data_IF_589483406427
#
_entry.id   IF_589483406427
#
_cell.length_a   1.000
_cell.length_b   1.000
_cell.length_c   1.000
_cell.angle_alpha   90.00
_cell.angle_beta   90.00
_cell.angle_gamma   90.00
#
_symmetry.space_group_name_H-M   'P 1'
#
loop_
_entity.id
_entity.type
_entity.pdbx_description
1 polymer ?
#
# COMPACT_ATOMS: atom_id res chain seq x y z
N UNK A 1 9.10 -7.50 -15.51
CA UNK A 1 7.73 -6.56 -16.03
C UNK A 1 8.66 -5.65 -17.25
N UNK A 2 7.98 -5.31 -18.22
CA UNK A 2 8.88 -4.35 -19.00
C UNK A 2 8.81 -3.30 -18.34
N UNK A 3 9.87 -2.43 -18.81
CA UNK A 3 9.84 -1.02 -18.32
C UNK A 3 8.89 0.05 -18.66
N UNK A 4 8.34 -0.04 -19.92
CA UNK A 4 7.43 0.89 -20.35
C UNK A 4 5.95 0.36 -19.67
N UNK A 5 5.66 -0.70 -19.42
CA UNK A 5 4.31 -0.83 -18.74
C UNK A 5 4.38 0.10 -17.25
N UNK A 6 5.28 -0.29 -16.93
CA UNK A 6 5.75 0.79 -15.22
C UNK A 6 5.21 2.49 -15.44
N UNK A 7 5.81 2.71 -16.30
CA UNK A 7 5.80 4.33 -16.82
C UNK A 7 4.65 4.65 -17.66
N UNK A 8 3.71 4.04 -18.48
CA UNK A 8 2.43 3.83 -18.80
C UNK A 8 1.33 3.96 -17.53
N UNK A 9 1.44 3.15 -16.34
CA UNK A 9 1.15 2.29 -14.86
C UNK A 9 1.12 4.13 -13.98
N UNK A 10 2.28 4.61 -13.90
CA UNK A 10 2.09 5.56 -13.06
C UNK A 10 1.77 6.61 -13.73
N UNK A 11 1.48 7.26 -15.26
CA UNK A 11 0.78 8.20 -15.70
C UNK A 11 -0.85 7.52 -15.52
N UNK A 12 -1.28 6.13 -15.72
CA UNK A 12 -2.92 6.40 -15.15
C UNK A 12 -3.14 6.17 -14.32
N UNK A 13 -2.52 5.87 -12.93
CA UNK A 13 -2.87 5.69 -11.57
C UNK A 13 -2.82 7.26 -10.93
N UNK A 14 -1.28 7.77 -11.30
CA UNK A 14 -1.15 8.84 -10.77
C UNK A 14 -0.85 10.11 -11.66
N UNK A 15 -0.93 10.03 -12.65
CA UNK A 15 -1.16 11.32 -14.16
C UNK A 15 0.52 12.00 -13.68
N UNK A 16 1.52 11.45 -13.75
CA UNK A 16 2.82 11.66 -13.35
C UNK A 16 3.31 11.01 -14.31
N UNK A 17 4.21 12.54 -15.42
CA UNK A 17 4.22 11.79 -16.79
C UNK A 17 6.09 10.74 -16.79
N UNK A 18 6.78 11.23 -15.60
CA UNK A 18 8.35 10.99 -15.44
C UNK A 18 8.25 10.39 -13.86
N UNK A 19 8.96 9.04 -13.58
CA UNK A 19 9.61 9.01 -12.23
C UNK A 19 10.67 10.18 -11.67
N UNK A 20 10.51 10.47 -10.24
CA UNK A 20 11.59 11.77 -9.62
C UNK A 20 12.23 10.45 -8.69
N UNK A 21 14.08 10.51 -9.39
CA UNK A 21 14.69 10.11 -8.69
C UNK A 21 15.51 8.50 -8.87
N UNK A 22 15.46 7.87 -8.23
CA UNK A 22 15.71 6.50 -7.81
C UNK A 22 14.25 5.69 -7.95
N UNK A 23 12.78 6.08 -7.88
CA UNK A 23 11.43 5.79 -8.14
C UNK A 23 11.61 4.35 -9.13
N UNK A 24 11.94 4.68 -10.40
CA UNK A 24 11.69 3.85 -11.16
C UNK A 24 12.74 2.36 -10.73
N UNK A 25 14.05 2.69 -10.35
CA UNK A 25 14.72 1.64 -9.66
C UNK A 25 14.51 1.19 -8.61
N UNK A 26 13.61 1.24 -7.96
CA UNK A 26 13.15 0.61 -6.24
C UNK A 26 11.73 0.17 -6.88
N UNK A 27 10.86 0.48 -7.20
CA UNK A 27 9.73 0.14 -8.16
C UNK A 27 10.27 -1.02 -8.82
N UNK A 28 10.93 -0.99 -9.61
CA UNK A 28 11.23 -2.50 -10.62
C UNK A 28 12.05 -3.45 -9.66
N UNK A 29 12.51 -2.72 -8.61
CA UNK A 29 13.48 -4.17 -7.99
C UNK A 29 12.44 -4.81 -7.25
N UNK A 30 11.34 -4.04 -6.91
CA UNK A 30 10.38 -4.79 -5.80
C UNK A 30 9.50 -5.51 -6.58
N UNK A 31 9.06 -5.05 -7.90
CA UNK A 31 8.45 -5.66 -8.81
C UNK A 31 9.23 -7.17 -9.08
N UNK A 32 10.15 -7.51 -9.05
CA UNK A 32 10.72 -8.31 -9.27
C UNK A 32 11.22 -9.37 -8.61
N UNK A 33 10.48 -9.08 -7.07
CA UNK A 33 10.32 -9.79 -5.75
C UNK A 33 11.89 -9.55 -4.75
N UNK A 34 12.46 -8.26 -5.19
CA UNK A 34 13.68 -8.10 -4.18
C UNK A 34 13.16 -7.01 -3.35
N UNK A 35 13.84 -7.22 -1.95
CA UNK A 35 13.82 -6.13 -1.03
C UNK A 35 15.32 -4.69 -1.01
N UNK A 36 14.09 -4.10 -0.45
CA UNK A 36 15.01 -2.57 -0.68
C UNK A 36 14.60 -1.60 0.63
N UNK A 37 15.48 -1.11 1.06
CA UNK A 37 15.78 0.12 2.03
C UNK A 37 15.58 1.00 1.12
N UNK A 38 14.50 2.06 1.76
CA UNK A 38 14.59 3.31 0.51
C UNK A 38 14.71 4.20 1.74
N UNK A 39 15.83 5.18 1.64
CA UNK A 39 15.68 6.43 1.94
C UNK A 39 16.09 7.63 1.14
N UNK A 40 14.88 8.37 1.19
CA UNK A 40 14.24 9.47 0.49
C UNK A 40 13.64 10.45 1.88
N UNK A 41 13.72 12.17 1.11
CA UNK A 41 13.13 13.02 2.25
C UNK A 41 11.81 13.05 1.83
N UNK A 42 11.58 13.98 3.13
CA UNK A 42 9.74 13.96 2.89
C UNK A 42 9.28 15.00 1.71
N UNK A 43 8.58 14.53 1.36
CA UNK A 43 7.62 14.77 -0.14
C UNK A 43 8.59 14.28 -1.72
N UNK A 44 9.74 13.70 -2.00
CA UNK A 44 10.52 12.80 -2.22
C UNK A 44 9.58 11.86 -3.09
N UNK A 45 8.72 11.74 -2.96
CA UNK A 45 7.48 10.71 -3.21
C UNK A 45 8.03 9.24 -3.13
N UNK A 46 8.72 9.20 -1.81
CA UNK A 46 8.93 7.69 -1.12
C UNK A 46 7.53 6.66 -1.25
N UNK A 47 5.95 7.35 -1.02
CA UNK A 47 5.32 6.50 -0.98
C UNK A 47 4.51 5.95 -2.45
N UNK A 48 5.32 6.45 -4.20
CA UNK A 48 4.94 5.88 -5.19
C UNK A 48 5.92 4.52 -5.10
N UNK A 49 6.87 4.56 -4.58
CA UNK A 49 7.91 3.60 -4.62
C UNK A 49 7.05 2.32 -3.96
N UNK A 50 5.84 1.69 -3.13
CA UNK A 50 4.98 1.13 -2.80
C UNK A 50 3.91 1.10 -3.33
N UNK A 51 3.28 2.00 -3.66
CA UNK A 51 1.92 2.26 -3.87
C UNK A 51 1.84 2.19 -5.02
N UNK A 52 2.97 2.11 -6.51
CA UNK A 52 2.23 1.74 -7.73
C UNK A 52 2.78 0.08 -7.49
N UNK A 53 3.77 -0.48 -7.00
CA UNK A 53 3.61 -2.37 -7.22
C UNK A 53 2.80 -2.73 -6.51
N UNK A 54 1.91 -2.12 -5.70
CA UNK A 54 0.75 -2.39 -4.74
C UNK A 54 -0.27 -2.90 -5.82
N UNK A 55 -0.68 -1.73 -6.95
CA UNK A 55 -1.49 -2.10 -7.53
C UNK A 55 -1.38 -2.60 -9.36
N UNK A 56 0.37 -2.83 -9.23
CA UNK A 56 0.66 -3.77 -10.44
C UNK A 56 0.69 -5.36 -10.50
N UNK A 57 1.37 -5.67 -8.84
CA UNK A 57 1.24 -7.07 -8.76
C UNK A 57 0.62 -7.66 -7.56
N UNK A 58 0.37 -9.24 -8.06
CA UNK A 58 -1.32 -10.04 -7.51
C UNK A 58 -1.41 -10.11 -6.18
N UNK A 59 -2.29 -9.79 -5.42
CA UNK A 59 -2.38 -10.25 -4.19
C UNK A 59 -2.29 -8.57 -3.87
N UNK A 60 -2.21 -8.44 -2.19
CA UNK A 60 -2.31 -6.97 -1.52
C UNK A 60 -1.33 -6.92 -0.64
N UNK A 61 -1.05 -5.60 -1.10
CA UNK A 61 0.12 -5.01 -0.67
C UNK A 61 0.09 -4.20 0.88
N UNK A 62 0.72 -4.74 2.12
CA UNK A 62 0.54 -4.33 3.50
C UNK A 62 0.74 -3.09 3.74
N UNK A 63 0.77 -2.29 3.72
CA UNK A 63 1.57 -0.71 4.19
C UNK A 63 1.65 -0.50 5.80
N UNK A 64 2.22 -0.59 6.53
CA UNK A 64 2.48 -0.67 8.08
C UNK A 64 2.79 1.08 8.02
N UNK A 65 2.14 1.40 8.38
CA UNK A 65 2.57 3.23 9.36
C UNK A 65 1.88 4.01 10.62
N UNK A 66 2.56 4.65 11.25
CA UNK A 66 1.68 5.31 11.92
C UNK A 66 1.21 6.12 12.06
N UNK A 67 1.36 6.96 10.89
CA UNK A 67 0.20 8.30 10.52
C UNK A 67 -1.33 7.84 10.34
N UNK A 68 -2.10 7.70 10.95
CA UNK A 68 -3.12 7.31 10.93
C UNK A 68 -4.29 8.67 9.72
N UNK A 69 -3.29 9.65 10.07
CA UNK A 69 -4.44 11.04 9.39
C UNK A 69 -3.92 10.90 8.15
N UNK A 70 -2.75 10.00 7.79
CA UNK A 70 -1.98 10.37 6.36
C UNK A 70 -2.71 9.45 5.79
N UNK A 71 -3.02 7.85 6.27
CA UNK A 71 -3.52 6.82 5.59
C UNK A 71 -4.12 6.85 4.72
N UNK A 72 -5.86 7.58 5.24
CA UNK A 72 -6.91 8.27 5.30
C UNK A 72 -6.97 8.74 3.93
N UNK A 73 -6.16 9.89 3.95
CA UNK A 73 -5.73 11.13 2.72
C UNK A 73 -5.12 9.88 1.00
N UNK A 74 -4.16 8.84 1.77
CA UNK A 74 -3.38 8.12 0.64
C UNK A 74 -4.52 7.04 0.09
N UNK A 75 -5.00 6.55 1.30
CA UNK A 75 -6.24 5.49 0.59
C UNK A 75 -7.36 6.05 -0.18
N UNK A 76 -7.83 7.65 -0.40
CA UNK A 76 -8.77 8.34 -0.84
C UNK A 76 -8.05 8.79 -1.93
N UNK A 77 -7.40 8.89 -2.01
CA UNK A 77 -6.24 9.34 -3.19
C UNK A 77 -6.51 8.10 -4.26
N UNK A 78 -6.06 7.02 -3.90
CA UNK A 78 -6.31 6.13 -4.60
C UNK A 78 -7.26 5.36 -5.01
N UNK A 79 -8.30 5.59 -4.05
CA UNK A 79 -9.71 5.66 -4.67
C UNK A 79 -10.68 6.15 -5.83
N UNK A 80 -9.94 7.33 -5.54
CA UNK A 80 -10.73 8.02 -6.81
C UNK A 80 -10.04 8.09 -7.98
N UNK A 81 -9.12 7.47 -8.11
CA UNK A 81 -8.77 6.32 -9.53
C UNK A 81 -9.32 5.37 -9.69
N UNK A 82 -10.43 4.80 -8.87
CA UNK A 82 -10.92 3.36 -9.23
C UNK A 82 -12.04 3.95 -9.05
N UNK A 83 -13.08 3.57 -10.84
CA UNK A 83 -14.37 4.69 -11.57
C UNK A 83 -15.45 3.71 -10.70
N UNK A 84 -15.25 2.80 -9.86
CA UNK A 84 -16.39 1.89 -9.50
C UNK A 84 -16.65 1.31 -8.14
N UNK A 85 -15.97 0.86 -7.30
CA UNK A 85 -15.81 0.12 -6.25
C UNK A 85 -15.44 0.48 -5.08
N UNK A 86 -14.01 1.38 -4.82
CA UNK A 86 -13.84 2.12 -3.65
C UNK A 86 -12.91 0.53 -3.00
N UNK A 87 -13.09 -0.70 -2.91
CA UNK A 87 -12.62 -1.47 -2.76
C UNK A 87 -10.62 -1.39 -2.86
N UNK A 88 -10.04 -0.87 -3.69
CA UNK A 88 -9.46 -1.05 -4.55
C UNK A 88 -7.90 -0.78 -3.53
N UNK A 89 -8.63 0.31 -2.29
CA UNK A 89 -7.81 -0.17 -1.17
C UNK A 89 -8.38 0.47 -0.33
N UNK A 90 -7.57 0.30 1.05
CA UNK A 90 -8.52 0.58 2.09
C UNK A 90 -7.29 0.71 3.73
N UNK A 91 -7.74 1.06 4.91
CA UNK A 91 -6.69 1.69 5.89
C UNK A 91 -7.84 0.19 6.94
N UNK A 92 -6.78 -0.09 7.79
CA UNK A 92 -6.97 -0.99 8.90
C UNK A 92 -6.60 -0.62 10.36
N UNK A 93 -7.16 0.63 11.50
CA UNK A 93 -6.28 0.86 12.55
C UNK A 93 -7.76 1.09 13.62
N UNK A 94 -7.85 1.64 14.61
CA UNK A 94 -8.43 1.83 16.13
C UNK A 94 -9.69 2.99 15.40
N UNK A 95 -9.33 3.70 14.53
CA UNK A 95 -10.64 4.45 14.24
C UNK A 95 -12.16 4.15 13.55
N UNK A 96 -11.74 2.71 13.41
CA UNK A 96 -12.73 1.92 11.75
C UNK A 96 -13.97 1.45 12.81
N UNK A 97 -14.89 1.56 12.96
CA UNK A 97 -16.46 1.06 13.31
C UNK A 97 -16.03 -0.39 12.64
N UNK A 98 -17.01 -1.29 13.35
CA UNK A 98 -17.23 -2.78 13.30
C UNK A 98 -17.66 -2.90 11.81
N UNK A 99 -18.86 -2.76 11.64
CA UNK A 99 -19.14 -2.58 10.00
C UNK A 99 -17.52 -1.70 9.12
N UNK A 100 -17.43 -1.48 9.30
CA UNK A 100 -15.92 -0.59 8.33
C UNK A 100 -15.04 -1.85 8.54
N UNK A 101 -14.68 -2.29 9.46
CA UNK A 101 -13.92 -3.63 9.89
C UNK A 101 -14.72 -4.79 8.57
N UNK A 102 -15.92 -5.74 9.26
CA UNK A 102 -16.10 -6.38 8.02
C UNK A 102 -15.82 -6.25 6.80
N UNK A 103 -16.37 -5.01 5.82
CA UNK A 103 -15.90 -4.56 4.73
C UNK A 103 -14.88 -4.42 4.62
N UNK A 104 -13.59 -4.09 5.04
CA UNK A 104 -12.45 -4.34 4.73
C UNK A 104 -12.23 -5.35 5.10
N UNK A 105 -12.23 -6.53 6.08
CA UNK A 105 -12.24 -8.30 5.32
C UNK A 105 -12.90 -8.63 4.65
N UNK A 106 -14.07 -8.40 4.03
CA UNK A 106 -14.85 -9.01 2.95
C UNK A 106 -14.08 -8.75 1.89
N UNK A 107 -13.82 -7.36 1.40
CA UNK A 107 -12.79 -6.67 0.23
C UNK A 107 -11.67 -7.74 0.16
N UNK A 108 -10.83 -7.48 1.08
CA UNK A 108 -9.57 -8.57 1.58
C UNK A 108 -9.45 -9.74 0.77
N UNK A 109 -10.44 -10.47 1.46
CA UNK A 109 -10.79 -12.03 1.39
C UNK A 109 -11.45 -12.54 -0.01
N UNK A 110 -12.06 -11.19 -0.76
CA UNK A 110 -12.21 -11.38 -2.27
C UNK A 110 -11.49 -11.39 -3.29
N UNK A 111 -9.98 -10.78 -2.48
CA UNK A 111 -9.11 -10.48 -3.52
C UNK A 111 -9.11 -9.12 -4.02
N UNK A 112 -10.33 -7.92 -4.19
CA UNK A 112 -10.39 -6.51 -4.84
C UNK A 112 -9.22 -5.46 -4.23
N UNK A 113 -9.39 -5.82 -2.68
CA UNK A 113 -8.23 -4.73 -2.25
C UNK A 113 -6.79 -4.84 -2.45
N UNK A 114 -5.77 -4.00 -3.58
CA UNK A 114 -4.74 -4.21 -3.83
C UNK A 114 -3.44 -3.65 -2.53
N UNK A 115 -4.03 -3.06 -2.33
CA UNK A 115 -3.28 -1.82 -1.04
C UNK A 115 -4.08 -1.76 0.60
N UNK A 116 -3.22 -2.05 1.41
CA UNK A 116 -4.14 -1.80 3.01
C UNK A 116 -2.69 -1.42 3.83
N UNK A 117 -3.48 -0.30 4.08
CA UNK A 117 -2.56 0.51 5.02
C UNK A 117 -2.69 0.27 6.59
N UNK A 118 -1.91 -0.49 7.33
CA UNK A 118 -2.74 -0.93 8.60
C UNK A 118 -1.24 -0.03 9.30
N UNK A 119 -2.35 0.41 10.85
CA UNK A 119 -1.73 0.58 11.58
C UNK A 119 -0.60 -0.20 12.88
N UNK A 120 0.33 0.07 13.22
CA UNK A 120 0.89 -1.29 13.87
C UNK A 120 0.40 -1.84 14.44
N UNK A 121 -0.25 -1.18 15.84
CA UNK A 121 -1.11 -1.58 16.95
C UNK A 121 -2.37 -2.49 16.41
N UNK A 122 -3.00 -2.50 14.97
CA UNK A 122 -4.07 -3.07 14.21
C UNK A 122 -3.35 -4.49 13.91
N UNK A 123 -2.01 -4.26 13.12
CA UNK A 123 -1.51 -5.51 13.10
C UNK A 123 -1.45 -6.36 14.11
N UNK A 124 -0.87 -6.06 14.88
CA UNK A 124 -0.36 -7.08 15.62
C UNK A 124 -1.51 -7.54 16.31
N UNK A 125 -3.03 -7.56 16.45
CA UNK A 125 -4.36 -8.37 16.80
C UNK A 125 -4.19 -9.42 16.31
N UNK A 126 -4.28 -10.47 17.29
CA UNK A 126 -4.51 -11.93 16.75
C UNK A 126 -5.45 -11.68 15.17
N UNK A 127 -6.45 -11.24 15.47
CA UNK A 127 -7.58 -11.56 14.78
C UNK A 127 -7.46 -11.40 13.41
N UNK A 128 -6.51 -10.34 13.02
CA UNK A 128 -6.25 -9.42 12.25
C UNK A 128 -4.56 -10.44 11.30
N UNK A 129 -4.07 -10.62 12.01
CA UNK A 129 -2.89 -11.85 11.78
C UNK A 129 -3.85 -12.76 11.31
N UNK A 130 -4.55 -13.67 11.77
CA UNK A 130 -5.20 -14.70 10.99
C UNK A 130 -6.14 -14.62 9.71
N UNK A 131 -6.71 -13.23 9.83
CA UNK A 131 -7.33 -12.66 8.49
C UNK A 131 -6.10 -12.74 7.46
N UNK A 132 -5.48 -11.80 7.57
CA UNK A 132 -4.10 -11.58 6.74
C UNK A 132 -3.34 -12.89 6.28
N UNK A 133 -3.22 -14.16 7.00
CA UNK A 133 -2.56 -15.38 6.56
C UNK A 133 -3.91 -15.96 5.27
N UNK A 134 -4.80 -15.72 5.52
CA UNK A 134 -5.60 -15.97 4.50
C UNK A 134 -5.79 -15.31 3.41
N UNK A 135 -5.34 -14.40 3.38
CA UNK A 135 -5.21 -13.11 2.00
C UNK A 135 -4.01 -13.64 1.32
N UNK A 136 -3.61 -13.81 -0.04
CA UNK A 136 -2.71 -13.31 -0.66
C UNK A 136 -1.55 -12.12 -0.77
N UNK A 137 -1.03 -11.90 -0.27
CA UNK A 137 0.11 -10.63 0.17
C UNK A 137 0.70 -10.47 -0.95
N UNK A 138 0.88 -9.54 -1.06
CA UNK A 138 2.17 -9.12 -2.83
C UNK A 138 3.58 -8.96 -1.86
N UNK A 139 3.50 -7.85 -1.24
CA UNK A 139 4.83 -7.15 -0.24
C UNK A 139 4.10 -6.52 1.12
N UNK A 140 5.41 -6.83 1.62
CA UNK A 140 5.05 -5.36 2.69
C UNK A 140 6.15 -4.57 3.04
N UNK A 141 5.35 -3.06 3.37
CA UNK A 141 5.82 -1.82 3.33
C UNK A 141 5.92 -1.43 4.45
N UNK A 142 6.92 -0.91 4.92
CA UNK A 142 7.32 -0.42 6.58
C UNK A 142 7.15 1.17 6.43
N UNK A 143 6.30 2.23 6.70
CA UNK A 143 6.81 3.19 6.17
C UNK A 143 7.21 4.03 7.46
N UNK A 144 7.68 5.05 7.47
CA UNK A 144 8.07 5.81 8.59
C UNK A 144 8.98 4.31 9.44
N UNK A 145 9.52 4.06 9.24
CA UNK A 145 10.73 2.79 9.40
C UNK A 145 11.71 3.15 10.59
N UNK A 146 12.32 4.37 10.70
CA UNK A 146 12.44 5.55 11.61
C UNK A 146 11.88 4.93 13.10
N UNK A 147 10.72 4.97 13.10
CA UNK A 147 9.50 4.77 14.06
C UNK A 147 10.45 3.40 14.99
N UNK A 148 10.85 2.35 14.22
CA UNK A 148 10.89 0.78 14.78
C UNK A 148 11.79 1.09 16.22
N UNK A 149 13.41 1.60 15.68
CA UNK A 149 13.90 2.01 16.64
C UNK A 149 13.46 2.73 17.93
N UNK A 150 12.55 3.57 17.47
CA UNK A 150 12.15 4.55 19.01
C UNK A 150 10.74 3.58 19.90
N UNK A 151 10.23 2.65 19.18
CA UNK A 151 8.83 1.51 19.63
C UNK A 151 9.49 0.60 20.29
#
# INVERSE_FOLDING_TARGET
>A
MEPDLIRSKLKQFFGYDTFKGEQEEVITHLINGGDAFVLMPTGGGKSLCYQLPALLMEGTAIVVSPLIALMKNQVDLIRGFDAGAGSVAHFLNSSLSRPQIEEVRSDLLSGRTKLLYVAPESLSKEENVAMLQEVKISFYAIDEAHCISEW
#
